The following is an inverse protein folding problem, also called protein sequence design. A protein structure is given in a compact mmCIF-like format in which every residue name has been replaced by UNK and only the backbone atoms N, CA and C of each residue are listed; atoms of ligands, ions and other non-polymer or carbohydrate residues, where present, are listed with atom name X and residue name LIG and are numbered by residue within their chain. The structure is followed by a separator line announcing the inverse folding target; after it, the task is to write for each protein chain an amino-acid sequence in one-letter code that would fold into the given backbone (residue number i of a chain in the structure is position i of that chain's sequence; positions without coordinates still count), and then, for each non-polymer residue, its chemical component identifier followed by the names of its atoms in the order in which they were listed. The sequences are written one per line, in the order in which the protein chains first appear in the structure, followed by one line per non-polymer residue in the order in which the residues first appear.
data_IF_419471733768
#
_entry.id   IF_419471733768
#
_cell.length_a   1.000
_cell.length_b   1.000
_cell.length_c   1.000
_cell.angle_alpha   90.00
_cell.angle_beta   90.00
_cell.angle_gamma   90.00
#
_symmetry.space_group_name_H-M   'P 1'
#
loop_
_entity.id
_entity.type
_entity.pdbx_description
1 polymer ?
#
# COMPACT_ATOMS: atom_id res chain seq x y z
N UNK A 1 17.08 -58.51 11.10
CA UNK A 1 16.83 -56.95 12.00
C UNK A 1 17.23 -55.70 10.78
N UNK A 2 18.40 -56.02 9.54
CA UNK A 2 18.55 -55.40 9.22
C UNK A 2 18.28 -54.51 7.72
N UNK A 3 17.27 -55.27 7.56
CA UNK A 3 16.07 -54.66 6.26
C UNK A 3 14.73 -53.56 7.29
N UNK A 4 14.67 -53.88 8.31
CA UNK A 4 14.32 -52.67 9.62
C UNK A 4 14.88 -51.70 9.87
N UNK A 5 16.03 -52.28 9.74
CA UNK A 5 17.34 -50.34 10.06
C UNK A 5 17.17 -49.94 8.80
N UNK A 6 17.38 -50.76 7.52
CA UNK A 6 17.60 -50.05 6.10
C UNK A 6 16.00 -49.42 5.86
N UNK A 7 14.98 -49.36 6.41
CA UNK A 7 13.64 -49.29 6.16
C UNK A 7 13.86 -47.73 6.61
N UNK A 8 14.28 -47.49 8.27
CA UNK A 8 14.46 -46.58 9.34
C UNK A 8 15.27 -45.53 8.85
N UNK A 9 16.47 -45.76 8.20
CA UNK A 9 17.26 -45.09 7.50
C UNK A 9 17.26 -44.06 6.84
N UNK A 10 16.19 -45.37 5.92
CA UNK A 10 15.60 -44.37 4.05
C UNK A 10 14.82 -43.31 5.06
N UNK A 11 13.88 -43.80 5.83
CA UNK A 11 12.92 -42.88 6.26
C UNK A 11 13.17 -41.32 7.04
N UNK A 12 14.37 -41.68 7.68
CA UNK A 12 15.18 -40.47 8.12
C UNK A 12 15.65 -39.54 7.22
N UNK A 13 16.57 -40.34 5.82
CA UNK A 13 16.78 -39.64 5.21
C UNK A 13 15.58 -38.94 4.15
N UNK A 14 14.75 -39.49 3.43
CA UNK A 14 14.00 -38.70 3.22
C UNK A 14 13.05 -37.71 3.80
N UNK A 15 13.10 -37.55 5.14
CA UNK A 15 12.75 -36.69 6.48
C UNK A 15 13.41 -35.55 5.65
N UNK A 16 14.88 -35.90 5.55
CA UNK A 16 16.14 -34.17 5.42
C UNK A 16 15.92 -33.86 4.30
N UNK A 17 15.30 -34.80 2.83
CA UNK A 17 15.42 -34.17 1.83
C UNK A 17 14.70 -33.44 1.36
N UNK A 18 13.36 -32.65 2.27
CA UNK A 18 12.39 -31.59 1.89
C UNK A 18 12.75 -30.24 2.72
N UNK A 19 13.91 -29.35 2.02
CA UNK A 19 13.46 -28.10 3.03
C UNK A 19 11.87 -27.97 3.03
N UNK A 20 11.31 -28.03 3.86
CA UNK A 20 9.79 -27.22 4.05
C UNK A 20 10.43 -25.42 4.45
N UNK A 21 10.43 -25.07 3.23
CA UNK A 21 10.10 -23.50 2.88
C UNK A 21 9.09 -23.56 3.58
N UNK A 22 9.29 -22.83 4.94
CA UNK A 22 8.06 -21.66 5.86
C UNK A 22 8.18 -20.86 5.23
N UNK A 23 7.19 -20.09 4.16
CA UNK A 23 7.19 -18.76 4.36
C UNK A 23 6.21 -18.32 5.23
N UNK A 24 6.41 -17.13 5.86
CA UNK A 24 5.53 -17.04 6.89
C UNK A 24 4.62 -15.86 6.33
N UNK A 25 3.59 -15.96 6.05
CA UNK A 25 2.00 -15.20 5.49
C UNK A 25 3.04 -13.37 6.54
N UNK A 26 2.84 -12.70 5.22
CA UNK A 26 3.04 -10.81 5.55
C UNK A 26 2.13 -10.50 6.21
N UNK A 27 2.63 -9.55 7.46
CA UNK A 27 1.79 -9.14 8.59
C UNK A 27 1.11 -8.29 8.16
N UNK A 28 -0.12 -8.39 8.86
CA UNK A 28 -1.10 -7.21 8.53
C UNK A 28 -0.76 -5.82 9.20
N UNK A 29 -1.17 -4.81 8.86
CA UNK A 29 -1.43 -3.33 9.51
C UNK A 29 -2.04 -3.89 11.13
N UNK A 30 -3.41 -3.80 11.16
CA UNK A 30 -4.20 -4.41 11.91
C UNK A 30 -3.19 -4.89 12.58
N UNK A 31 -2.81 -6.04 12.68
CA UNK A 31 -2.15 -6.61 13.71
C UNK A 31 -0.65 -5.95 14.25
N UNK A 32 0.40 -5.22 13.61
CA UNK A 32 0.73 -4.32 13.82
C UNK A 32 0.58 -3.26 15.18
N UNK A 33 -0.92 -2.58 14.67
CA UNK A 33 -1.24 -1.47 15.40
C UNK A 33 -2.06 -2.01 16.55
N UNK A 34 -2.81 -3.48 16.48
CA UNK A 34 -3.55 -4.09 17.61
C UNK A 34 -2.49 -4.79 18.69
N UNK A 35 -1.52 -5.36 18.16
CA UNK A 35 -0.23 -6.28 18.65
C UNK A 35 0.97 -5.73 18.40
N UNK A 36 1.03 -4.63 18.42
CA UNK A 36 2.98 -4.47 18.05
C UNK A 36 4.00 -4.81 18.87
N UNK A 37 3.55 -4.96 19.99
CA UNK A 37 4.41 -5.81 21.57
C UNK A 37 4.98 -6.76 21.25
N UNK A 38 3.79 -7.54 19.99
CA UNK A 38 4.49 -8.90 19.96
C UNK A 38 5.59 -9.01 18.75
N UNK A 39 5.77 -7.72 17.72
CA UNK A 39 6.46 -7.65 16.90
C UNK A 39 7.56 -6.48 17.06
N UNK A 40 7.01 -5.84 18.48
CA UNK A 40 8.49 -4.90 18.49
C UNK A 40 9.93 -5.35 18.08
N UNK A 41 10.74 -5.09 17.52
CA UNK A 41 12.90 -5.26 17.37
C UNK A 41 12.39 -6.59 16.42
N UNK A 42 11.41 -7.03 16.00
CA UNK A 42 11.39 -8.50 15.07
C UNK A 42 11.64 -7.96 13.48
N UNK A 43 11.97 -8.68 13.06
CA UNK A 43 11.84 -9.33 11.30
C UNK A 43 10.58 -9.44 10.90
N UNK A 44 10.41 -8.78 9.89
CA UNK A 44 8.99 -8.79 9.65
C UNK A 44 8.45 -8.77 7.88
N UNK A 45 7.62 -9.45 7.52
CA UNK A 45 7.07 -9.05 6.15
C UNK A 45 5.95 -8.38 6.32
N UNK A 46 6.02 -7.40 5.42
CA UNK A 46 4.94 -6.32 5.40
C UNK A 46 4.73 -6.06 3.85
N UNK A 47 3.07 -6.58 3.26
CA UNK A 47 3.54 -6.33 1.73
C UNK A 47 2.15 -5.16 1.84
N UNK A 48 1.67 -4.16 0.88
CA UNK A 48 1.18 -3.17 0.74
C UNK A 48 1.65 -2.20 -0.51
N UNK A 49 0.79 -1.40 -0.94
CA UNK A 49 0.69 -0.21 -2.09
C UNK A 49 1.59 0.86 -1.16
N UNK A 50 2.14 1.55 -1.95
CA UNK A 50 2.77 2.60 -2.08
C UNK A 50 2.19 3.59 -2.34
N UNK A 51 1.70 4.67 -1.59
CA UNK A 51 0.53 6.02 -1.28
C UNK A 51 1.49 6.78 -0.76
N UNK A 52 0.62 8.24 -1.32
CA UNK A 52 0.67 9.60 -0.87
C UNK A 52 2.60 9.30 -1.55
N UNK A 53 3.04 10.51 -0.67
CA UNK A 53 4.35 11.22 -0.72
C UNK A 53 5.72 10.10 -0.35
N UNK A 54 6.50 10.40 -1.37
CA UNK A 54 7.70 9.97 -1.06
C UNK A 54 9.10 10.76 -0.15
N UNK A 55 9.15 10.87 1.02
CA UNK A 55 9.50 11.79 1.64
C UNK A 55 11.32 11.40 1.64
N UNK A 56 12.28 12.14 1.05
CA UNK A 56 13.22 11.61 0.90
C UNK A 56 13.89 12.43 1.92
N UNK A 57 15.10 12.42 3.11
CA UNK A 57 15.53 12.85 3.98
C UNK A 57 17.33 12.36 3.58
N UNK A 58 17.96 12.54 3.36
CA UNK A 58 19.44 12.43 3.12
C UNK A 58 19.40 11.13 2.14
N UNK A 59 20.00 10.36 2.82
CA UNK A 59 20.82 8.93 2.14
C UNK A 59 19.36 7.76 2.19
N UNK A 60 18.43 8.23 2.88
CA UNK A 60 17.05 7.62 3.54
C UNK A 60 15.57 8.13 2.90
N UNK A 61 14.37 7.32 2.91
CA UNK A 61 13.25 7.91 2.73
C UNK A 61 12.35 7.18 3.30
N UNK A 62 11.08 7.93 3.86
CA UNK A 62 10.07 7.36 4.00
C UNK A 62 9.43 7.01 2.90
N UNK A 63 8.91 5.54 2.95
CA UNK A 63 7.61 5.57 2.02
C UNK A 63 6.51 4.84 3.05
N UNK A 64 5.26 5.52 2.54
CA UNK A 64 3.82 5.43 3.37
C UNK A 64 3.66 4.08 2.71
N UNK A 65 3.30 2.47 2.85
CA UNK A 65 2.88 1.55 2.77
C UNK A 65 1.59 1.38 3.07
N UNK A 66 0.30 1.16 2.48
CA UNK A 66 -0.78 0.59 2.79
C UNK A 66 -1.09 -0.98 2.49
N UNK A 67 -1.70 -1.68 3.29
CA UNK A 67 -1.65 -3.04 2.81
C UNK A 67 -3.41 -3.08 2.48
N UNK A 68 -4.37 -1.46 2.35
CA UNK A 68 -5.44 -1.64 2.15
C UNK A 68 -6.50 -1.33 3.59
N UNK A 69 -5.97 -1.71 4.88
CA UNK A 69 -6.88 -1.18 5.87
C UNK A 69 -6.11 -0.22 6.40
N UNK A 70 -5.00 0.31 6.82
CA UNK A 70 -4.07 1.09 7.48
C UNK A 70 -2.75 1.42 6.66
N UNK A 71 -2.07 2.48 6.66
CA UNK A 71 -0.94 2.52 6.12
C UNK A 71 0.34 2.47 7.46
N UNK A 72 1.70 2.21 6.85
CA UNK A 72 2.71 1.97 8.06
C UNK A 72 3.42 2.75 7.52
N UNK A 73 4.71 3.43 7.92
CA UNK A 73 5.95 4.43 7.50
C UNK A 73 6.85 3.53 7.48
N UNK A 74 7.23 2.95 5.87
CA UNK A 74 8.51 2.17 5.79
C UNK A 74 9.58 3.02 6.09
N UNK A 75 10.66 3.03 6.63
CA UNK A 75 11.96 4.13 6.55
C UNK A 75 13.09 3.15 5.94
N UNK A 76 13.95 3.69 4.20
CA UNK A 76 14.39 2.86 3.88
C UNK A 76 15.27 3.92 2.98
N UNK A 77 16.60 3.09 3.17
CA UNK A 77 17.38 3.59 1.95
C UNK A 77 16.61 4.52 0.14
N UNK A 78 16.70 5.71 0.09
CA UNK A 78 16.30 6.42 -0.71
C UNK A 78 16.45 5.75 -2.01
N UNK A 79 17.68 5.14 -2.49
CA UNK A 79 17.57 3.50 -3.30
C UNK A 79 16.46 3.24 -4.00
N UNK A 80 15.89 2.94 -2.85
CA UNK A 80 14.53 2.24 -2.93
C UNK A 80 13.65 3.01 -3.62
N UNK A 81 13.42 4.83 -3.32
CA UNK A 81 12.57 5.21 -3.93
C UNK A 81 12.56 5.55 -5.44
N UNK A 82 13.81 5.29 -6.04
CA UNK A 82 14.03 5.54 -7.61
C UNK A 82 13.64 4.21 -7.78
N UNK A 83 13.50 3.17 -7.67
CA UNK A 83 13.00 2.32 -8.17
C UNK A 83 11.63 1.95 -7.74
N UNK A 84 10.80 2.94 -7.46
CA UNK A 84 8.76 2.49 -7.51
C UNK A 84 8.63 3.92 -8.64
N UNK A 85 7.91 3.32 -9.42
CA UNK A 85 7.93 4.49 -10.60
C UNK A 85 6.07 4.63 -10.30
N UNK A 86 5.39 4.06 -9.44
CA UNK A 86 3.95 4.82 -9.24
C UNK A 86 3.57 4.93 -8.00
N UNK A 87 3.14 6.01 -7.35
CA UNK A 87 2.86 5.82 -6.19
C UNK A 87 1.09 6.12 -5.80
N UNK A 88 0.61 5.58 -5.15
CA UNK A 88 -0.66 5.58 -5.36
C UNK A 88 -1.44 7.09 -4.78
N UNK A 89 -2.51 7.28 -5.61
CA UNK A 89 -3.30 8.87 -5.54
C UNK A 89 -4.36 8.68 -6.25
N UNK A 90 -5.17 9.67 -6.46
CA UNK A 90 -6.38 9.29 -7.33
C UNK A 90 -6.41 9.22 -8.49
N UNK A 91 -5.53 9.55 -9.30
CA UNK A 91 -5.66 9.44 -10.77
C UNK A 91 -4.35 7.91 -10.73
N UNK A 92 -3.24 7.05 -10.01
CA UNK A 92 -2.59 6.32 -10.10
C UNK A 92 -2.84 5.11 -8.91
N UNK A 93 -3.08 4.21 -9.08
CA UNK A 93 -2.59 2.86 -8.19
C UNK A 93 -1.16 2.25 -8.05
N UNK A 94 -1.25 2.81 -7.08
CA UNK A 94 0.85 2.78 -6.81
C UNK A 94 1.45 1.71 -6.97
N UNK A 95 2.70 0.94 -7.14
CA UNK A 95 3.33 -0.15 -6.67
C UNK A 95 3.43 -0.99 -5.77
N UNK A 96 2.96 -2.39 -5.71
CA UNK A 96 2.93 -3.07 -4.32
C UNK A 96 4.40 -3.65 -4.08
N UNK A 97 4.33 -3.47 -2.91
CA UNK A 97 5.79 -3.79 -2.28
C UNK A 97 5.57 -4.69 -1.05
N UNK A 98 6.64 -5.67 -1.30
CA UNK A 98 7.09 -6.17 -0.40
C UNK A 98 8.38 -5.87 0.20
N UNK A 99 8.38 -5.22 2.05
CA UNK A 99 8.96 -4.73 2.68
C UNK A 99 9.72 -6.04 3.80
N UNK A 100 10.77 -6.33 3.85
CA UNK A 100 11.41 -6.95 4.77
C UNK A 100 12.15 -5.82 5.82
N UNK A 101 11.76 -6.15 7.13
CA UNK A 101 12.54 -4.95 7.47
C UNK A 101 12.09 -5.19 9.34
N UNK A 102 12.39 -4.49 10.33
CA UNK A 102 12.54 -4.96 11.66
C UNK A 102 11.48 -3.52 12.19
N UNK A 103 10.20 -3.91 12.30
CA UNK A 103 9.45 -3.47 13.43
C UNK A 103 9.49 -2.69 14.33
N UNK A 104 8.90 -0.86 14.48
CA UNK A 104 8.90 -0.34 15.61
C UNK A 104 7.66 -0.04 15.94
N UNK A 105 7.72 -0.38 16.86
CA UNK A 105 5.77 0.67 17.42
C UNK A 105 6.07 1.38 17.94
N UNK A 106 7.01 2.21 18.81
CA UNK A 106 7.68 3.51 18.75
C UNK A 106 8.94 3.51 18.74
N UNK A 107 9.28 4.26 17.43
CA UNK A 107 11.00 4.59 17.11
C UNK A 107 11.71 5.24 18.23
N UNK A 108 12.50 5.27 18.56
CA UNK A 108 13.61 5.93 19.58
C UNK A 108 14.02 7.41 18.65
N UNK A 109 14.04 6.77 17.29
CA UNK A 109 14.93 7.18 16.16
C UNK A 109 13.92 8.74 15.58
N UNK A 110 13.09 7.97 15.44
CA UNK A 110 11.89 8.86 14.96
C UNK A 110 11.00 9.95 15.31
N UNK A 111 11.18 10.06 16.90
CA UNK A 111 10.06 11.07 17.82
C UNK A 111 9.11 9.96 18.60
N UNK A 112 9.28 8.26 18.27
CA UNK A 112 8.27 7.20 18.64
C UNK A 112 6.91 7.03 17.89
N UNK A 113 7.57 7.25 16.77
CA UNK A 113 6.16 6.97 15.78
C UNK A 113 6.55 5.73 15.36
N UNK A 114 5.52 4.85 14.85
CA UNK A 114 5.39 3.47 14.58
C UNK A 114 5.85 3.56 13.36
N UNK A 115 6.85 2.68 13.07
CA UNK A 115 7.68 2.85 11.53
C UNK A 115 8.34 0.95 11.38
N UNK A 116 9.07 0.60 9.78
CA UNK A 116 9.08 -0.60 9.59
C UNK A 116 11.03 -0.24 8.81
N UNK A 117 11.61 -0.28 9.70
CA UNK A 117 13.15 -0.13 9.21
C UNK A 117 13.32 -1.27 7.88
N UNK A 118 13.34 -0.71 6.79
CA UNK A 118 13.37 -1.52 5.88
C UNK A 118 14.50 -2.19 5.88
N UNK A 119 15.28 -3.30 5.85
CA UNK A 119 16.30 -4.44 5.09
C UNK A 119 16.27 -4.27 3.69
N UNK A 120 15.39 -4.57 3.60
CA UNK A 120 15.32 -4.91 1.42
C UNK A 120 13.32 -4.53 1.61
N UNK A 121 13.73 -3.62 0.10
CA UNK A 121 12.39 -3.81 -0.54
C UNK A 121 12.26 -4.34 -2.08
N UNK A 122 11.11 -5.02 -2.49
CA UNK A 122 10.64 -5.20 -3.65
C UNK A 122 9.52 -5.28 -4.31
N UNK A 123 9.77 -4.73 -5.47
CA UNK A 123 8.01 -4.06 -6.30
C UNK A 123 7.69 -5.66 -6.74
N UNK A 124 6.39 -5.90 -5.86
CA UNK A 124 5.85 -7.47 -5.84
C UNK A 124 5.16 -7.43 -7.72
N UNK A 125 4.27 -5.88 -7.64
CA UNK A 125 3.26 -5.75 -8.69
C UNK A 125 3.45 -4.37 -8.90
N UNK A 126 3.68 -3.83 -10.46
CA UNK A 126 3.78 -2.52 -11.02
C UNK A 126 2.70 -1.44 -10.83
N UNK A 127 2.14 -0.64 -10.11
CA UNK A 127 1.00 0.17 -10.25
C UNK A 127 0.93 0.45 -11.80
N UNK A 128 -0.27 1.30 -12.15
CA UNK A 128 -0.81 1.51 -13.30
C UNK A 128 -1.74 2.88 -12.70
N UNK A 129 -2.01 3.67 -13.88
CA UNK A 129 -2.97 4.82 -14.04
C UNK A 129 -4.35 4.29 -14.07
N UNK A 130 -5.15 4.84 -13.23
CA UNK A 130 -6.72 4.40 -13.34
C UNK A 130 -7.34 5.52 -13.97
N UNK A 131 -8.13 4.36 -14.77
CA UNK A 131 -8.76 5.41 -15.91
C UNK A 131 -10.40 5.73 -15.65
N UNK A 132 -10.38 6.67 -14.87
CA UNK A 132 -12.15 6.99 -14.54
C UNK A 132 -12.92 7.47 -15.50
N UNK A 133 -13.53 6.51 -16.38
CA UNK A 133 -14.77 6.46 -17.42
C UNK A 133 -15.64 8.26 -17.12
N UNK A 134 -15.87 9.16 -17.59
CA UNK A 134 -16.93 9.51 -17.41
C UNK A 134 -18.41 9.18 -17.73
N UNK A 135 -19.21 9.13 -16.95
CA UNK A 135 -20.57 8.69 -16.78
C UNK A 135 -21.25 9.53 -17.48
N UNK A 136 -21.66 8.77 -19.23
CA UNK A 136 -22.30 9.95 -20.38
C UNK A 136 -23.95 10.41 -19.70
N UNK A 137 -24.49 9.32 -18.73
CA UNK A 137 -25.87 9.98 -17.82
C UNK A 137 -25.54 10.37 -17.09
N UNK A 138 -24.67 11.05 -16.33
CA UNK A 138 -23.99 11.88 -15.34
C UNK A 138 -24.09 13.40 -15.78
N UNK A 139 -23.09 12.96 -17.12
CA UNK A 139 -22.41 14.76 -18.21
C UNK A 139 -23.99 14.57 -18.55
N UNK A 140 -24.81 14.12 -19.17
CA UNK A 140 -26.00 14.89 -20.14
C UNK A 140 -27.24 15.08 -18.83
N UNK A 141 -27.11 14.89 -17.80
CA UNK A 141 -28.50 15.32 -16.34
C UNK A 141 -27.24 16.58 -16.44
N UNK A 142 -26.19 17.00 -15.81
CA UNK A 142 -25.40 18.30 -15.84
C UNK A 142 -25.67 19.10 -17.00
N UNK A 143 -25.62 18.39 -18.21
CA UNK A 143 -25.49 19.55 -19.00
C UNK A 143 -27.21 20.34 -19.44
N UNK A 144 -28.54 19.22 -18.75
CA UNK A 144 -29.67 19.56 -18.62
C UNK A 144 -29.91 20.84 -17.37
N UNK A 145 -29.57 20.40 -16.60
CA UNK A 145 -29.59 21.67 -15.44
C UNK A 145 -28.94 22.32 -15.56
N UNK A 146 -27.66 22.59 -16.27
CA UNK A 146 -27.12 24.25 -16.67
C UNK A 146 -28.15 24.65 -17.55
N UNK A 147 -28.40 24.02 -19.07
CA UNK A 147 -29.29 24.86 -19.91
C UNK A 147 -30.33 25.15 -19.09
N UNK A 148 -31.62 24.59 -18.01
CA UNK A 148 -32.27 24.85 -17.04
C UNK A 148 -31.96 26.22 -16.39
N UNK A 149 -31.02 26.33 -15.76
CA UNK A 149 -30.40 27.41 -15.01
C UNK A 149 -30.10 28.58 -15.69
N UNK A 150 -29.78 28.72 -17.06
CA UNK A 150 -29.04 29.62 -18.00
C UNK A 150 -30.46 29.94 -18.60
N UNK A 151 -31.66 29.21 -18.77
CA UNK A 151 -33.08 29.63 -19.44
C UNK A 151 -33.69 30.42 -18.29
N UNK A 152 -33.60 30.13 -16.73
CA UNK A 152 -34.24 30.55 -15.47
C UNK A 152 -33.36 31.82 -15.05
N UNK A 153 -32.22 31.88 -15.32
CA UNK A 153 -31.62 33.05 -15.32
C UNK A 153 -31.61 34.32 -16.37
N UNK A 154 -31.84 33.94 -17.45
CA UNK A 154 -32.25 35.06 -19.09
C UNK A 154 -33.80 35.48 -18.22
N UNK A 155 -35.06 34.64 -18.31
CA UNK A 155 -36.18 34.67 -18.25
C UNK A 155 -36.42 35.56 -16.36
N UNK A 156 -35.52 35.72 -15.58
CA UNK A 156 -35.28 36.58 -14.33
C UNK A 156 -34.95 37.64 -14.94
N UNK A 157 -33.84 38.20 -15.42
CA UNK A 157 -32.94 39.40 -15.85
C UNK A 157 -34.04 40.05 -16.86
N UNK A 158 -35.15 39.17 -17.79
CA UNK A 158 -35.90 40.03 -18.21
C UNK A 158 -37.19 40.66 -17.82
N UNK A 159 -37.94 39.64 -16.68
CA UNK A 159 -38.95 40.12 -16.22
C UNK A 159 -38.33 41.42 -14.59
N UNK A 160 -37.20 41.24 -14.80
CA UNK A 160 -36.71 42.30 -13.35
C UNK A 160 -36.45 43.71 -14.10
N UNK A 161 -36.51 43.46 -15.60
CA UNK A 161 -36.39 44.74 -16.75
C UNK A 161 -37.41 45.27 -17.29
N UNK A 162 -38.41 44.82 -17.48
CA UNK A 162 -39.82 45.06 -17.23
C UNK A 162 -40.60 45.83 -16.03
N UNK A 163 -39.85 45.51 -14.88
CA UNK A 163 -40.99 46.32 -13.60
C UNK A 163 -40.10 47.48 -13.14
N UNK A 164 -38.72 47.71 -14.12
CA UNK A 164 -38.05 49.39 -13.68
C UNK A 164 -38.46 50.08 -14.65
#
# INVERSE_FOLDING_TARGET
MERRLAWFALGVALFFIFPRQVSAAPVSSADLLNYGSRYQGKLIEFEGEVIGDLMKRGEYAWIPVSDGLNTIGVWAPALYVEQIKYVGSYRYRGDRVRVIGIFHQACRQHGGDLDIHAKSLEIIKQGCRISHPLDRARVLGAGILGLFAVILFFVNRFRVRDLS
#
